data_IF_191452004163
#
_entry.id   IF_191452004163
#
_cell.length_a   1.000
_cell.length_b   1.000
_cell.length_c   1.000
_cell.angle_alpha   90.00
_cell.angle_beta   90.00
_cell.angle_gamma   90.00
#
_symmetry.space_group_name_H-M   'P 1'
#
loop_
_entity.id
_entity.type
_entity.pdbx_description
1 polymer ?
#
# COMPACT_ATOMS: atom_id res chain seq x y z
N UNK A 1 39.51 -26.89 -48.36
CA UNK A 1 38.01 -26.52 -47.70
C UNK A 1 37.14 -26.11 -49.33
N UNK A 2 36.37 -27.24 -48.47
CA UNK A 2 34.78 -27.54 -49.40
C UNK A 2 34.06 -26.43 -48.94
N UNK A 3 33.36 -25.59 -49.99
CA UNK A 3 32.37 -24.52 -49.63
C UNK A 3 30.67 -25.19 -49.47
N UNK A 4 30.31 -24.75 -48.48
CA UNK A 4 29.08 -24.96 -47.71
C UNK A 4 28.22 -23.83 -48.54
N UNK A 5 28.76 -23.48 -49.59
CA UNK A 5 28.01 -22.67 -49.86
C UNK A 5 26.84 -22.76 -50.88
N UNK A 6 25.81 -24.19 -51.46
CA UNK A 6 24.91 -24.39 -51.76
C UNK A 6 23.68 -24.88 -50.94
N UNK A 7 23.44 -24.78 -49.87
CA UNK A 7 21.72 -24.46 -49.89
C UNK A 7 21.38 -24.16 -49.78
N UNK A 8 20.17 -24.41 -50.66
CA UNK A 8 18.67 -23.72 -51.32
C UNK A 8 18.06 -23.41 -49.33
N UNK A 9 17.13 -22.54 -49.43
CA UNK A 9 16.39 -22.08 -48.53
C UNK A 9 15.62 -23.26 -48.17
N UNK A 10 15.14 -24.32 -48.67
CA UNK A 10 14.19 -25.47 -48.41
C UNK A 10 15.03 -26.39 -47.63
N UNK A 11 16.64 -26.46 -48.03
CA UNK A 11 17.51 -27.60 -47.11
C UNK A 11 18.15 -27.01 -45.78
N UNK A 12 17.61 -25.47 -45.81
CA UNK A 12 17.78 -24.93 -44.67
C UNK A 12 16.39 -25.14 -43.60
N UNK A 13 15.35 -25.25 -44.74
CA UNK A 13 14.25 -25.62 -43.66
C UNK A 13 14.09 -26.64 -42.94
N UNK A 14 14.21 -27.87 -43.66
CA UNK A 14 14.87 -29.10 -43.43
C UNK A 14 15.42 -29.25 -42.37
N UNK A 15 16.44 -28.48 -42.64
CA UNK A 15 17.63 -29.07 -41.19
C UNK A 15 16.88 -28.43 -39.92
N UNK A 16 16.26 -27.58 -39.78
CA UNK A 16 15.37 -26.58 -38.79
C UNK A 16 14.50 -27.28 -38.21
N UNK A 17 13.55 -27.74 -39.04
CA UNK A 17 12.34 -29.15 -38.86
C UNK A 17 12.54 -30.26 -37.98
N UNK A 18 14.26 -30.48 -38.11
CA UNK A 18 14.72 -31.95 -37.19
C UNK A 18 14.98 -31.67 -36.15
N UNK A 19 15.36 -30.23 -35.80
CA UNK A 19 15.88 -29.86 -34.30
C UNK A 19 15.30 -30.03 -33.59
N UNK A 20 15.24 -30.81 -32.30
CA UNK A 20 13.90 -31.01 -31.72
C UNK A 20 14.30 -29.22 -31.13
N UNK A 21 12.83 -29.00 -30.64
CA UNK A 21 12.67 -27.37 -29.95
C UNK A 21 13.56 -27.76 -28.66
N UNK A 22 14.16 -26.64 -28.28
CA UNK A 22 14.66 -26.48 -27.11
C UNK A 22 13.93 -26.57 -26.04
N UNK A 23 13.97 -27.18 -24.75
CA UNK A 23 12.73 -27.50 -24.26
C UNK A 23 12.81 -25.48 -23.73
N UNK A 24 11.47 -25.21 -23.70
CA UNK A 24 10.93 -23.46 -23.16
C UNK A 24 11.74 -23.86 -21.62
N UNK A 25 12.06 -22.73 -21.16
CA UNK A 25 13.01 -22.73 -19.89
C UNK A 25 11.59 -22.51 -18.89
N UNK A 26 11.34 -23.71 -18.58
CA UNK A 26 10.30 -23.69 -17.24
C UNK A 26 9.67 -22.39 -16.56
N UNK A 27 9.21 -22.25 -16.70
CA UNK A 27 9.39 -20.81 -15.79
C UNK A 27 9.82 -21.11 -14.26
N UNK A 28 10.52 -20.16 -13.92
CA UNK A 28 10.66 -20.17 -12.34
C UNK A 28 9.56 -20.16 -11.57
N UNK A 29 9.06 -20.66 -10.53
CA UNK A 29 8.52 -20.52 -9.54
C UNK A 29 8.43 -19.14 -8.94
N UNK A 30 8.37 -18.23 -9.54
CA UNK A 30 8.62 -16.27 -8.56
C UNK A 30 7.68 -16.78 -7.37
N UNK A 31 8.51 -17.51 -6.36
CA UNK A 31 7.69 -17.25 -5.03
C UNK A 31 7.25 -15.76 -4.35
N UNK A 32 5.68 -16.25 -4.35
CA UNK A 32 4.91 -14.83 -4.02
C UNK A 32 5.41 -14.23 -2.99
N UNK A 33 5.57 -12.34 -3.46
CA UNK A 33 6.61 -11.83 -2.26
C UNK A 33 5.95 -12.12 -1.06
N UNK A 34 6.73 -12.31 0.29
CA UNK A 34 6.10 -12.11 1.56
C UNK A 34 5.86 -10.90 2.24
N UNK A 35 5.23 -10.21 1.87
CA UNK A 35 4.56 -9.01 2.78
C UNK A 35 4.88 -8.87 4.26
N UNK A 36 5.11 -9.93 4.92
CA UNK A 36 5.67 -10.09 6.59
C UNK A 36 7.16 -9.59 6.31
N UNK A 37 7.55 -9.92 5.66
CA UNK A 37 9.03 -10.12 5.59
C UNK A 37 9.60 -9.02 4.69
N UNK A 38 8.90 -8.49 3.77
CA UNK A 38 9.21 -7.41 3.31
C UNK A 38 9.04 -6.01 4.38
N UNK A 39 8.13 -5.79 4.66
CA UNK A 39 7.48 -4.96 5.87
C UNK A 39 7.93 -4.65 6.58
N UNK A 40 8.47 -6.13 7.37
CA UNK A 40 10.21 -5.81 8.60
C UNK A 40 11.06 -5.52 7.99
N UNK A 41 11.72 -5.33 6.39
CA UNK A 41 13.03 -5.19 5.98
C UNK A 41 12.41 -3.74 5.77
N UNK A 42 11.92 -3.00 5.19
CA UNK A 42 11.68 -1.85 4.67
C UNK A 42 10.70 -0.40 5.20
N UNK A 43 10.08 -1.25 6.07
CA UNK A 43 8.92 -0.27 6.72
C UNK A 43 9.38 -0.28 8.35
N UNK A 44 9.34 -1.58 8.77
CA UNK A 44 9.13 -0.61 10.26
C UNK A 44 10.55 -0.11 10.77
N UNK A 45 10.90 -0.12 10.28
CA UNK A 45 12.13 0.68 10.99
C UNK A 45 11.59 2.12 11.03
N UNK A 46 11.11 2.69 10.48
CA UNK A 46 10.12 4.11 10.68
C UNK A 46 8.45 3.85 11.23
N UNK A 47 8.16 2.60 10.99
CA UNK A 47 6.51 2.84 11.33
C UNK A 47 6.09 1.87 12.15
N UNK A 48 7.12 1.47 13.13
CA UNK A 48 6.93 0.52 13.99
C UNK A 48 6.81 -0.97 13.66
N UNK A 49 6.88 -2.03 14.28
CA UNK A 49 6.39 -3.46 13.66
C UNK A 49 4.93 -3.81 12.97
N UNK A 50 4.77 -4.70 12.32
CA UNK A 50 3.78 -4.74 11.65
C UNK A 50 2.42 -4.32 12.89
N UNK A 51 2.69 -5.43 13.97
CA UNK A 51 1.65 -6.21 14.27
C UNK A 51 0.92 -4.22 15.16
N UNK A 52 1.90 -3.08 15.20
CA UNK A 52 1.72 -1.72 15.93
C UNK A 52 2.07 -0.87 15.11
N UNK A 53 2.32 -1.23 13.63
CA UNK A 53 2.34 -0.34 12.40
C UNK A 53 1.93 1.36 12.92
N UNK A 54 2.11 2.49 12.36
CA UNK A 54 1.47 4.02 12.43
C UNK A 54 1.11 3.79 11.34
N UNK A 55 0.59 2.96 10.53
CA UNK A 55 -0.04 2.94 9.01
C UNK A 55 -1.04 1.80 8.65
N UNK A 56 -1.58 1.73 9.40
CA UNK A 56 -2.28 0.36 9.30
C UNK A 56 -3.61 0.65 7.69
N UNK A 57 -3.91 -0.12 7.30
CA UNK A 57 -5.06 -0.02 6.11
C UNK A 57 -4.60 1.00 4.95
N UNK A 58 -3.18 0.67 4.83
CA UNK A 58 -2.94 1.57 3.65
C UNK A 58 -2.91 0.45 2.30
N UNK A 59 -3.58 0.65 1.28
CA UNK A 59 -3.36 -0.12 0.40
C UNK A 59 -2.24 0.48 -0.73
N UNK A 60 -1.26 -0.75 -1.84
CA UNK A 60 -0.60 -0.74 -2.67
C UNK A 60 -0.68 0.76 -3.33
N UNK A 61 -1.88 1.20 -4.05
CA UNK A 61 -1.74 2.67 -4.63
C UNK A 61 -1.40 3.49 -3.61
N UNK A 62 -2.20 3.95 -2.52
CA UNK A 62 -1.02 4.92 -1.56
C UNK A 62 0.25 4.49 -0.92
N UNK A 63 0.52 3.02 -0.92
CA UNK A 63 2.11 3.06 -0.68
C UNK A 63 2.69 4.05 -1.51
N UNK A 64 1.98 3.33 -2.96
CA UNK A 64 2.84 4.05 -4.14
C UNK A 64 3.50 5.27 -3.99
N UNK A 65 2.22 5.58 -4.03
CA UNK A 65 2.04 7.41 -4.42
C UNK A 65 2.92 8.07 -2.62
N UNK A 66 2.95 7.30 -1.66
CA UNK A 66 3.67 7.67 -0.26
C UNK A 66 5.33 7.66 -1.29
N UNK A 67 5.53 6.45 -1.94
CA UNK A 67 7.33 6.31 -1.88
C UNK A 67 7.51 7.38 -2.55
N UNK A 68 6.52 7.85 -3.60
CA UNK A 68 6.60 8.82 -4.78
C UNK A 68 7.00 10.27 -4.19
N UNK A 69 6.18 10.96 -2.94
CA UNK A 69 5.91 12.07 -2.62
C UNK A 69 6.70 11.97 -1.38
N UNK A 70 6.70 11.14 -0.53
CA UNK A 70 7.77 10.98 0.99
C UNK A 70 8.95 11.56 0.70
N UNK A 71 9.98 12.42 1.13
CA UNK A 71 11.05 12.46 0.50
C UNK A 71 12.13 11.47 1.30
N UNK A 72 11.64 10.73 2.33
CA UNK A 72 11.95 10.03 3.49
C UNK A 72 11.87 8.90 3.34
N UNK A 73 10.85 8.38 2.06
CA UNK A 73 10.97 6.92 1.71
C UNK A 73 11.24 6.41 0.05
N UNK A 74 12.13 7.65 -0.58
CA UNK A 74 12.60 7.65 -1.38
C UNK A 74 13.58 6.65 -2.26
N UNK A 75 14.12 5.98 -1.23
CA UNK A 75 15.02 4.88 -0.70
C UNK A 75 14.35 3.37 -1.55
N UNK A 76 13.00 3.73 -1.06
CA UNK A 76 12.10 2.48 -0.92
C UNK A 76 11.39 2.32 -3.04
N UNK A 77 11.99 3.19 -3.69
CA UNK A 77 11.55 3.61 -5.02
C UNK A 77 12.30 2.28 -5.94
N UNK A 78 13.14 1.20 -5.77
CA UNK A 78 13.02 0.03 -6.31
C UNK A 78 12.31 -1.23 -5.92
N UNK A 79 10.91 -1.07 -4.92
CA UNK A 79 10.32 -2.04 -4.66
C UNK A 79 9.32 -2.04 -6.34
N UNK A 80 8.96 -3.26 -6.49
CA UNK A 80 8.15 -4.07 -7.26
C UNK A 80 6.83 -3.35 -6.93
N UNK A 81 5.70 -3.50 -8.46
CA UNK A 81 4.50 -3.27 -7.64
C UNK A 81 3.69 -4.74 -6.68
N UNK A 82 4.45 -5.71 -7.75
CA UNK A 82 4.25 -6.87 -6.39
C UNK A 82 4.46 -7.13 -4.95
N UNK A 83 5.81 -6.39 -4.76
CA UNK A 83 6.19 -6.39 -3.27
C UNK A 83 5.43 -5.21 -2.68
N UNK A 84 5.11 -4.34 -3.06
CA UNK A 84 4.46 -3.29 -2.68
C UNK A 84 2.79 -3.52 -2.08
N UNK A 85 2.15 -4.18 -3.41
CA UNK A 85 0.74 -5.34 -3.33
C UNK A 85 1.20 -6.57 -2.06
N UNK A 86 1.82 -6.94 -1.77
CA UNK A 86 2.33 -8.07 -1.08
C UNK A 86 2.37 -7.29 0.83
N UNK A 87 2.86 -6.02 0.68
CA UNK A 87 3.40 -5.30 1.84
C UNK A 87 1.48 -5.03 2.01
N UNK A 88 0.78 -4.27 0.98
CA UNK A 88 -0.49 -3.67 1.64
C UNK A 88 -1.33 -4.89 1.90
N UNK A 89 -1.58 -6.41 1.86
CA UNK A 89 -2.34 -7.19 1.96
C UNK A 89 -1.93 -7.58 3.58
N UNK A 90 -0.95 -7.31 4.07
CA UNK A 90 -0.27 -8.14 5.20
C UNK A 90 -0.46 -6.75 6.62
N UNK A 91 -1.09 -5.50 6.26
CA UNK A 91 -0.89 -4.45 7.06
C UNK A 91 -2.46 -4.95 7.79
N UNK A 92 -2.41 -4.37 9.14
CA UNK A 92 -3.53 -4.62 9.71
C UNK A 92 -4.47 -3.53 9.10
N UNK A 93 -6.08 -3.72 8.89
CA UNK A 93 -7.39 -2.84 8.83
C UNK A 93 -7.09 -1.68 9.66
N UNK A 94 -7.59 -0.41 8.64
CA UNK A 94 -7.81 0.29 9.36
C UNK A 94 -8.29 0.73 10.54
N UNK A 95 -7.66 1.19 12.25
CA UNK A 95 -8.95 1.74 13.15
C UNK A 95 -10.18 2.41 12.88
N UNK A 96 -11.31 1.73 13.30
CA UNK A 96 -12.68 1.90 12.65
C UNK A 96 -13.42 1.96 14.06
N UNK A 97 -12.46 2.15 15.58
CA UNK A 97 -13.10 2.37 16.55
C UNK A 97 -13.40 3.73 16.95
N UNK A 98 -14.12 4.70 16.20
CA UNK A 98 -15.10 5.83 16.73
C UNK A 98 -14.36 6.56 17.70
N UNK A 99 -14.39 5.94 19.32
CA UNK A 99 -14.45 6.51 20.41
C UNK A 99 -12.69 6.51 20.69
N UNK A 100 -11.80 5.22 19.93
CA UNK A 100 -10.51 5.45 20.32
C UNK A 100 -9.88 6.93 19.03
N UNK A 101 -10.48 6.47 18.26
CA UNK A 101 -10.23 7.48 16.94
C UNK A 101 -9.96 9.26 17.30
N UNK A 102 -11.35 9.48 17.83
CA UNK A 102 -11.61 10.76 18.81
C UNK A 102 -10.52 10.84 19.88
N UNK A 103 -10.15 10.03 20.80
CA UNK A 103 -9.58 10.32 21.22
C UNK A 103 -7.85 10.75 20.90
N UNK A 104 -7.49 9.93 19.87
CA UNK A 104 -6.25 10.36 19.61
C UNK A 104 -6.27 11.38 19.08
N UNK A 105 -7.47 11.76 18.16
CA UNK A 105 -6.85 13.06 16.82
C UNK A 105 -7.74 14.15 17.45
N UNK A 106 -8.42 14.22 18.12
CA UNK A 106 -9.89 15.02 18.63
C UNK A 106 -9.38 15.81 20.52
N UNK A 107 -9.55 14.80 21.07
CA UNK A 107 -9.80 15.06 22.31
C UNK A 107 -9.11 15.89 23.34
N UNK A 108 -7.65 16.00 22.66
CA UNK A 108 -6.87 17.24 23.33
C UNK A 108 -7.38 18.65 23.09
N UNK A 109 -8.05 18.99 22.17
CA UNK A 109 -8.49 20.02 21.91
C UNK A 109 -10.20 20.29 22.17
N UNK A 110 -10.59 18.93 22.01
CA UNK A 110 -12.13 19.34 22.00
C UNK A 110 -12.81 18.31 23.39
N UNK A 111 -12.13 18.08 24.05
CA UNK A 111 -12.56 17.51 25.52
C UNK A 111 -12.62 16.22 25.48
N UNK A 112 -13.32 15.39 26.16
CA UNK A 112 -13.23 14.03 26.64
C UNK A 112 -14.28 13.57 25.93
N UNK A 113 -14.71 12.52 25.12
CA UNK A 113 -16.08 12.41 24.08
C UNK A 113 -17.25 12.23 24.77
N UNK A 114 -17.30 12.00 25.66
CA UNK A 114 -18.58 12.05 26.40
C UNK A 114 -19.04 13.30 26.57
N UNK A 115 -17.95 14.66 26.69
CA UNK A 115 -18.34 15.68 27.43
C UNK A 115 -17.91 17.30 26.27
N UNK A 116 -17.24 16.48 24.67
CA UNK A 116 -17.11 16.94 23.78
C UNK A 116 -18.16 18.33 23.37
N UNK A 117 -17.51 19.38 22.97
CA UNK A 117 -18.15 20.45 22.57
C UNK A 117 -18.66 20.39 20.99
N UNK A 118 -18.17 18.67 20.06
CA UNK A 118 -18.57 18.66 18.97
C UNK A 118 -19.26 17.44 19.01
N UNK A 119 -19.70 17.13 20.08
CA UNK A 119 -20.84 15.69 19.85
C UNK A 119 -21.90 16.29 18.77
N UNK A 120 -22.30 15.05 18.28
CA UNK A 120 -23.59 14.80 17.33
C UNK A 120 -22.59 15.52 16.04
N UNK A 121 -21.53 15.66 15.84
CA UNK A 121 -20.81 16.31 14.60
C UNK A 121 -21.45 14.95 13.43
N UNK A 122 -21.36 15.21 12.27
CA UNK A 122 -21.38 14.25 10.90
C UNK A 122 -20.12 14.12 10.86
N UNK A 123 -20.12 12.67 9.53
CA UNK A 123 -18.59 12.68 8.84
C UNK A 123 -18.57 13.68 8.11
N UNK A 124 -19.70 14.36 7.13
CA UNK A 124 -19.53 14.90 6.66
C UNK A 124 -18.72 17.09 7.39
N UNK A 125 -19.39 16.81 8.41
CA UNK A 125 -19.05 18.39 9.36
C UNK A 125 -17.22 18.39 9.47
N UNK A 126 -17.09 16.93 10.22
CA UNK A 126 -15.79 16.09 10.38
C UNK A 126 -14.62 16.69 9.38
N UNK A 127 -15.15 16.24 7.84
CA UNK A 127 -14.85 16.58 6.80
C UNK A 127 -14.26 18.20 6.54
N UNK A 128 -15.34 18.70 6.62
CA UNK A 128 -15.48 20.20 6.69
C UNK A 128 -14.46 20.85 7.62
N UNK A 129 -14.64 20.40 8.73
CA UNK A 129 -13.57 21.32 9.88
C UNK A 129 -12.21 20.86 9.37
N UNK A 130 -11.57 19.86 9.03
CA UNK A 130 -10.34 18.83 8.96
C UNK A 130 -9.77 19.93 7.67
N UNK A 131 -10.68 20.20 6.63
CA UNK A 131 -10.04 21.45 5.68
C UNK A 131 -9.95 22.73 5.70
N UNK A 132 -11.25 23.52 6.58
CA UNK A 132 -11.50 24.78 6.78
C UNK A 132 -10.90 24.88 8.11
N UNK A 133 -10.13 24.47 9.11
CA UNK A 133 -9.67 25.12 10.23
C UNK A 133 -8.28 24.35 10.32
N UNK A 134 -7.69 25.62 10.15
CA UNK A 134 -6.27 25.35 9.77
C UNK A 134 -5.28 24.41 10.99
N UNK A 135 -5.46 24.80 12.37
CA UNK A 135 -4.89 24.08 12.91
C UNK A 135 -5.55 22.23 13.14
N UNK A 136 -6.20 21.96 12.37
CA UNK A 136 -6.80 20.56 11.67
C UNK A 136 -6.09 20.06 10.57
N UNK A 137 -5.39 20.96 9.76
CA UNK A 137 -4.84 20.27 8.12
C UNK A 137 -4.40 18.96 8.53
N UNK A 138 -3.29 18.84 9.71
CA UNK A 138 -2.47 18.14 10.13
C UNK A 138 -3.02 16.76 10.35
N UNK A 139 -4.43 16.25 10.46
CA UNK A 139 -5.53 15.25 10.71
C UNK A 139 -5.81 14.70 9.20
N UNK A 140 -5.02 12.99 8.67
CA UNK A 140 -5.49 12.99 7.89
C UNK A 140 -6.52 11.18 7.97
N UNK A 141 -7.99 11.37 7.91
CA UNK A 141 -8.93 10.31 8.43
C UNK A 141 -9.54 9.91 6.98
N UNK A 142 -9.50 8.50 6.88
CA UNK A 142 -10.35 8.35 5.56
C UNK A 142 -11.95 8.37 5.74
N UNK A 143 -13.00 7.68 5.29
CA UNK A 143 -14.29 8.29 4.93
C UNK A 143 -14.51 6.97 6.22
N UNK A 144 -14.42 6.03 6.23
CA UNK A 144 -14.53 5.06 6.78
C UNK A 144 -13.86 5.64 8.92
N UNK A 145 -13.00 6.32 8.91
CA UNK A 145 -12.68 6.34 10.06
C UNK A 145 -13.26 7.84 10.27
N UNK A 146 -13.59 8.87 9.84
CA UNK A 146 -14.71 10.07 9.63
C UNK A 146 -16.20 9.56 10.74
N UNK A 147 -16.84 8.71 9.26
CA UNK A 147 -17.82 8.05 9.79
C UNK A 147 -17.84 7.17 11.09
N UNK A 148 -17.03 6.57 11.61
CA UNK A 148 -16.84 5.83 13.45
C UNK A 148 -16.97 7.09 14.02
N UNK A 149 -16.10 8.11 13.78
CA UNK A 149 -15.79 9.02 14.92
C UNK A 149 -17.01 9.57 14.88
N UNK A 150 -17.57 10.24 13.97
CA UNK A 150 -19.33 10.91 14.10
C UNK A 150 -20.12 10.08 14.76
N UNK A 151 -20.33 8.54 14.17
CA UNK A 151 -21.00 7.65 15.17
C UNK A 151 -20.47 7.75 16.67
N UNK A 152 -19.79 7.77 16.86
CA UNK A 152 -19.15 7.89 18.15
C UNK A 152 -19.37 9.14 19.23
N UNK A 153 -19.28 10.37 18.30
CA UNK A 153 -19.98 11.69 18.48
C UNK A 153 -21.42 11.69 18.89
N UNK A 154 -22.20 10.94 18.54
CA UNK A 154 -23.41 10.77 18.52
C UNK A 154 -24.70 11.61 16.94
N UNK A 155 -23.32 11.99 15.88
CA UNK A 155 -24.11 12.09 14.61
C UNK A 155 -23.91 11.07 13.09
#
# INVERSE_FOLDING_TARGET
MCSLSSLTSAQIQAIANVLPAAPAPTPTPTGTPDGVTLYGSYCAGCHNPLATTTKPGRNATQITNAIATVSAMSSLSSLSSAQIQAIANVLPPAPTDGASLYASYCSSCHGPLASSEVRGSSATDIQNAINSVSKMNSIVLTLAQRQAIATALGG
#
